data_IF_024327962201
#
_entry.id   IF_024327962201
#
_cell.length_a   1.000
_cell.length_b   1.000
_cell.length_c   1.000
_cell.angle_alpha   90.00
_cell.angle_beta   90.00
_cell.angle_gamma   90.00
#
_symmetry.space_group_name_H-M   'P 1'
#
loop_
_entity.id
_entity.type
_entity.pdbx_description
1 polymer ?
#
# COMPACT_ATOMS: atom_id res chain seq x y z
N UNK A 1 -4.00 -20.40 4.57
CA UNK A 1 -4.89 -19.43 5.34
C UNK A 1 -3.79 -18.28 6.03
N UNK A 2 -3.22 -17.70 5.39
CA UNK A 2 -1.89 -16.83 6.04
C UNK A 2 -2.29 -15.14 5.71
N UNK A 3 -3.10 -14.81 5.17
CA UNK A 3 -2.92 -13.60 4.31
C UNK A 3 -3.81 -12.52 5.16
N UNK A 4 -5.06 -12.98 6.10
CA UNK A 4 -6.30 -12.35 6.34
C UNK A 4 -5.77 -12.03 7.92
N UNK A 5 -4.45 -12.60 8.75
CA UNK A 5 -4.00 -11.76 9.86
C UNK A 5 -3.13 -10.77 9.80
N UNK A 6 -2.57 -10.71 9.02
CA UNK A 6 -1.18 -9.90 8.68
C UNK A 6 -2.01 -8.32 8.98
N UNK A 7 -3.21 -8.33 7.89
CA UNK A 7 -3.68 -7.07 7.86
C UNK A 7 -4.90 -6.56 8.87
N UNK A 8 -5.17 -7.85 9.67
CA UNK A 8 -5.83 -7.36 11.26
C UNK A 8 -4.76 -6.88 12.39
N UNK A 9 -3.85 -7.50 12.18
CA UNK A 9 -2.72 -7.09 13.49
C UNK A 9 -1.65 -5.41 13.00
N UNK A 10 -1.52 -5.19 11.75
CA UNK A 10 -1.54 -4.27 11.09
C UNK A 10 -2.58 -2.93 11.30
N UNK A 11 -3.33 -3.23 11.19
CA UNK A 11 -5.04 -2.19 11.41
C UNK A 11 -4.71 -2.18 13.09
N UNK A 12 -4.87 -3.04 13.75
CA UNK A 12 -4.71 -2.87 15.25
C UNK A 12 -3.56 -2.13 15.80
N UNK A 13 -2.45 -2.21 15.18
CA UNK A 13 -1.01 -1.17 15.51
C UNK A 13 -1.89 0.37 15.30
N UNK A 14 -2.04 0.29 13.72
CA UNK A 14 -2.62 1.70 13.54
C UNK A 14 -3.30 2.49 14.15
N UNK A 15 -4.30 1.36 14.72
CA UNK A 15 -5.65 1.64 15.75
C UNK A 15 -4.73 1.79 17.08
N UNK A 16 -3.96 1.60 17.72
CA UNK A 16 -3.38 1.59 19.21
C UNK A 16 -2.40 2.77 19.20
N UNK A 17 -1.62 3.39 17.80
CA UNK A 17 -0.86 4.23 17.66
C UNK A 17 -1.25 5.56 17.66
N UNK A 18 -2.48 5.56 16.39
CA UNK A 18 -2.76 6.62 15.91
C UNK A 18 -4.40 6.83 16.98
N UNK A 19 -4.86 6.14 17.60
CA UNK A 19 -5.71 6.45 18.42
C UNK A 19 -7.31 6.16 16.88
N UNK A 20 -7.05 6.20 16.10
CA UNK A 20 -7.97 6.37 14.87
C UNK A 20 -8.28 4.83 14.56
N UNK A 21 -9.97 4.00 14.38
CA UNK A 21 -9.79 2.83 13.76
C UNK A 21 -10.22 3.48 12.40
N UNK A 22 -8.70 2.76 11.74
CA UNK A 22 -8.56 2.56 10.23
C UNK A 22 -9.49 1.08 9.91
N UNK A 23 -10.71 1.39 8.98
CA UNK A 23 -11.03 -0.17 8.50
C UNK A 23 -10.58 -0.49 7.04
N UNK A 24 -11.10 -1.96 6.84
CA UNK A 24 -10.31 -2.69 5.59
C UNK A 24 -10.79 -1.85 4.72
N UNK A 25 -12.09 -1.38 4.71
CA UNK A 25 -12.92 -0.34 3.87
C UNK A 25 -12.49 0.76 3.87
N UNK A 26 -12.33 1.52 4.43
CA UNK A 26 -11.43 2.40 4.60
C UNK A 26 -9.88 2.38 3.88
N UNK A 27 -8.87 1.39 3.88
CA UNK A 27 -8.02 0.85 2.99
C UNK A 27 -8.45 0.81 1.56
N UNK A 28 -9.09 -0.13 1.56
CA UNK A 28 -10.03 -0.34 0.26
C UNK A 28 -10.57 0.57 -1.00
N UNK A 29 -11.14 1.45 -0.25
CA UNK A 29 -11.01 3.05 -0.86
C UNK A 29 -9.84 3.79 -1.24
N UNK A 30 -8.93 3.95 -0.48
CA UNK A 30 -7.67 4.81 -0.59
C UNK A 30 -6.96 3.50 -1.88
N UNK A 31 -7.01 2.20 -1.78
CA UNK A 31 -6.11 0.98 -2.49
C UNK A 31 -6.85 1.18 -4.14
N UNK A 32 -8.26 1.39 -3.81
CA UNK A 32 -9.43 1.83 -5.15
C UNK A 32 -8.73 2.76 -6.07
N UNK A 33 -8.23 3.83 -5.95
CA UNK A 33 -7.81 5.15 -6.49
C UNK A 33 -6.59 5.40 -6.87
N UNK A 34 -5.33 4.21 -6.42
CA UNK A 34 -4.31 3.70 -6.69
C UNK A 34 -3.77 3.10 -8.26
N UNK A 35 -3.71 4.24 -9.51
CA UNK A 35 -3.28 3.26 -10.59
C UNK A 35 -1.88 2.39 -10.21
N UNK A 36 -1.50 1.57 -11.43
CA UNK A 36 -0.20 1.17 -11.55
C UNK A 36 0.58 2.46 -11.88
N UNK A 37 0.32 3.22 -12.81
CA UNK A 37 1.25 4.53 -13.46
C UNK A 37 1.35 5.37 -12.01
N UNK A 38 0.86 5.49 -10.68
CA UNK A 38 1.31 6.24 -9.63
C UNK A 38 2.21 5.31 -9.00
N UNK A 39 2.13 4.23 -8.69
CA UNK A 39 3.78 3.30 -8.44
C UNK A 39 4.74 3.62 -9.15
N UNK A 40 4.69 3.98 -10.77
CA UNK A 40 5.94 4.16 -11.54
C UNK A 40 5.90 5.59 -11.22
N UNK A 41 5.07 6.50 -11.07
CA UNK A 41 5.85 8.27 -10.49
C UNK A 41 5.73 8.50 -9.29
N UNK A 42 7.19 8.46 -8.76
CA UNK A 42 7.65 9.04 -7.25
C UNK A 42 7.16 10.19 -7.07
N UNK A 43 6.69 11.00 -8.10
CA UNK A 43 6.01 12.48 -7.68
C UNK A 43 4.53 12.41 -7.49
N UNK A 44 3.85 11.26 -7.75
CA UNK A 44 2.63 10.87 -7.81
C UNK A 44 2.55 10.10 -6.04
N UNK A 45 3.61 8.95 -6.41
CA UNK A 45 3.91 8.36 -4.78
C UNK A 45 3.99 8.87 -3.67
N UNK A 46 4.66 10.32 -4.20
CA UNK A 46 4.78 11.44 -2.63
C UNK A 46 3.48 11.82 -2.19
N UNK A 47 3.10 12.43 -2.95
CA UNK A 47 1.43 13.03 -2.72
C UNK A 47 0.19 12.32 -2.26
N UNK A 48 0.71 10.90 -3.07
CA UNK A 48 -0.68 9.75 -2.06
C UNK A 48 0.09 9.69 -0.87
N UNK A 49 1.35 8.88 -0.60
CA UNK A 49 2.01 9.15 1.25
C UNK A 49 1.07 10.45 1.83
N UNK A 50 1.58 11.62 0.97
CA UNK A 50 1.22 12.71 1.73
C UNK A 50 -0.60 12.97 2.35
N UNK A 51 -0.94 12.63 1.44
CA UNK A 51 -2.76 12.44 1.54
C UNK A 51 -3.28 11.08 2.37
N UNK A 52 -2.32 10.10 2.54
CA UNK A 52 -2.92 9.13 3.18
C UNK A 52 -2.70 9.28 4.93
N UNK A 53 -1.02 10.30 4.89
CA UNK A 53 -0.45 10.39 6.65
C UNK A 53 -1.49 11.56 6.87
N UNK A 54 -2.21 12.66 5.71
CA UNK A 54 -3.00 13.71 6.39
C UNK A 54 -4.43 12.79 6.65
N UNK A 55 -4.86 12.27 6.13
CA UNK A 55 -6.03 11.20 6.66
C UNK A 55 -5.74 10.79 8.06
N UNK A 56 -5.14 10.42 8.29
CA UNK A 56 -4.83 9.71 9.58
C UNK A 56 -4.30 10.53 10.61
N UNK A 57 -4.11 11.81 10.52
CA UNK A 57 -3.35 13.21 11.57
C UNK A 57 -1.67 12.68 12.00
N UNK A 58 -0.76 11.90 10.93
CA UNK A 58 0.54 11.01 11.33
C UNK A 58 1.14 12.14 10.24
N UNK A 59 2.12 13.35 11.64
CA UNK A 59 3.21 13.46 10.31
C UNK A 59 4.21 12.37 10.31
N UNK A 60 5.00 12.67 8.78
CA UNK A 60 5.58 11.80 8.44
C UNK A 60 7.27 12.75 7.66
N UNK A 61 8.23 12.64 8.21
CA UNK A 61 9.34 13.32 7.98
C UNK A 61 9.61 12.66 5.72
N UNK A 62 10.45 13.76 5.58
CA UNK A 62 10.61 13.19 4.43
C UNK A 62 11.57 12.10 4.08
N UNK A 63 12.53 11.97 4.78
CA UNK A 63 13.35 10.72 5.04
C UNK A 63 12.14 9.78 4.80
N UNK A 64 11.27 9.49 6.13
CA UNK A 64 10.62 8.47 5.78
C UNK A 64 9.43 7.82 4.56
N UNK A 65 9.18 9.46 3.92
CA UNK A 65 8.52 9.33 2.66
C UNK A 65 9.51 8.56 1.75
N UNK A 66 11.01 8.98 1.43
CA UNK A 66 11.66 8.37 0.74
C UNK A 66 12.02 6.85 0.97
N UNK A 67 11.93 6.63 2.14
CA UNK A 67 12.04 5.43 2.19
C UNK A 67 10.66 4.14 2.16
N UNK A 68 9.87 5.02 2.03
CA UNK A 68 8.50 3.91 1.97
C UNK A 68 8.52 4.10 -0.28
N UNK A 69 8.59 5.27 -0.48
CA UNK A 69 9.38 5.26 -1.95
C UNK A 69 10.13 4.35 -2.52
N UNK A 70 11.05 4.12 -2.11
CA UNK A 70 12.09 3.17 -2.49
C UNK A 70 11.91 1.87 -1.88
N UNK A 71 11.08 1.70 -0.68
CA UNK A 71 10.54 0.05 -0.82
C UNK A 71 9.17 -0.23 -1.67
N UNK A 72 8.51 0.73 -2.27
CA UNK A 72 7.32 0.49 -2.92
C UNK A 72 8.00 0.18 -4.21
N UNK A 73 9.07 0.60 -4.66
CA UNK A 73 9.68 0.62 -6.08
C UNK A 73 10.77 -0.44 -5.99
N UNK A 74 11.33 -0.93 -4.66
CA UNK A 74 11.76 -2.26 -5.04
C UNK A 74 11.02 -3.23 -4.83
N UNK A 75 9.93 -3.72 -3.80
CA UNK A 75 8.52 -4.66 -3.74
C UNK A 75 7.93 -4.13 -5.38
N UNK A 76 8.41 -3.74 -6.47
CA UNK A 76 7.88 -4.45 -7.49
C UNK A 76 7.74 -5.73 -7.43
N UNK A 77 6.66 -6.36 -7.65
CA UNK A 77 6.02 -7.37 -7.79
C UNK A 77 6.70 -7.84 -9.30
N UNK A 78 7.78 -8.22 -8.98
CA UNK A 78 8.62 -9.06 -10.48
C UNK A 78 7.27 -8.97 -11.34
N UNK A 79 7.77 -8.74 -12.94
CA UNK A 79 6.98 -8.16 -13.88
C UNK A 79 6.32 -9.95 -13.93
N UNK A 80 7.41 -10.49 -14.09
CA UNK A 80 7.54 -12.42 -14.01
C UNK A 80 6.50 -12.84 -13.09
N UNK A 81 6.58 -12.41 -11.79
CA UNK A 81 5.40 -13.00 -10.76
C UNK A 81 4.73 -12.63 -10.93
N UNK A 82 4.02 -11.14 -11.50
CA UNK A 82 2.66 -10.99 -11.91
C UNK A 82 1.87 -11.01 -13.35
N UNK A 83 2.76 -12.26 -14.49
CA UNK A 83 2.63 -12.76 -15.32
C UNK A 83 2.53 -14.01 -14.82
N UNK A 84 3.15 -14.97 -14.11
CA UNK A 84 2.63 -15.81 -13.46
C UNK A 84 1.62 -16.28 -12.76
N UNK A 85 0.80 -14.95 -11.55
CA UNK A 85 -0.34 -14.74 -11.20
C UNK A 85 -1.22 -14.63 -12.10
N UNK A 86 -1.12 -13.38 -13.42
CA UNK A 86 -2.03 -13.61 -14.24
C UNK A 86 -2.49 -14.82 -15.36
N UNK A 87 -1.04 -15.36 -15.27
CA UNK A 87 -1.85 -16.76 -15.99
C UNK A 87 -2.46 -17.99 -15.27
N UNK A 88 -2.27 -17.64 -13.97
CA UNK A 88 -2.79 -18.85 -12.89
C UNK A 88 -4.19 -18.63 -12.72
N UNK A 89 -4.51 -16.81 -13.15
CA UNK A 89 -5.90 -16.51 -12.76
C UNK A 89 -6.59 -16.68 -13.93
N UNK A 90 -5.91 -16.35 -15.08
CA UNK A 90 -6.71 -17.08 -16.40
C UNK A 90 -6.50 -18.14 -16.92
N UNK A 91 -6.42 -19.23 -15.79
CA UNK A 91 -6.51 -21.11 -15.65
C UNK A 91 -6.04 -21.47 -16.92
N UNK A 92 -5.11 -20.81 -17.57
CA UNK A 92 -3.87 -20.95 -18.65
C UNK A 92 -2.86 -21.71 -17.80
N UNK A 93 -2.97 -23.23 -18.10
CA UNK A 93 -2.02 -24.38 -17.83
C UNK A 93 -0.98 -24.15 -18.93
#
# INVERSE_FOLDING_TARGET
>A
MSNKDMSKDVLNVVKKKTGKSVTSKDIEKIASGVKPSTLQSEAQLRQLIKQVSGLVNVKVSEETINDIIQAVKSSKLDTNNMQQLMSMMMGKK
#
